data_IF_297794654565
#
_entry.id   IF_297794654565
#
_cell.length_a   1.000
_cell.length_b   1.000
_cell.length_c   1.000
_cell.angle_alpha   90.00
_cell.angle_beta   90.00
_cell.angle_gamma   90.00
#
_symmetry.space_group_name_H-M   'P 1'
#
loop_
_entity.id
_entity.type
_entity.pdbx_description
1 polymer ?
#
# COMPACT_ATOMS: atom_id res chain seq x y z
N UNK A 1 -14.25 -18.16 -44.38
CA UNK A 1 -12.79 -17.30 -43.97
C UNK A 1 -12.63 -17.38 -42.84
N UNK A 2 -11.36 -18.01 -42.47
CA UNK A 2 -10.64 -18.47 -41.25
C UNK A 2 -9.80 -17.10 -40.46
N UNK A 3 -10.26 -16.87 -39.74
CA UNK A 3 -9.41 -15.56 -39.38
C UNK A 3 -8.73 -15.90 -38.47
N UNK A 4 -7.34 -15.51 -38.28
CA UNK A 4 -6.05 -16.66 -37.71
C UNK A 4 -5.99 -15.58 -36.24
N UNK A 5 -6.08 -17.34 -35.63
CA UNK A 5 -6.19 -17.26 -34.01
C UNK A 5 -4.20 -16.95 -33.82
N UNK A 6 -3.55 -16.63 -34.59
CA UNK A 6 -1.93 -16.44 -34.20
C UNK A 6 -1.90 -15.36 -33.70
N UNK A 7 -2.43 -14.01 -33.63
CA UNK A 7 -2.42 -12.63 -33.76
C UNK A 7 -2.36 -12.49 -31.92
N UNK A 8 -2.78 -13.41 -31.34
CA UNK A 8 -3.12 -12.75 -29.36
C UNK A 8 -2.04 -13.56 -28.63
N UNK A 9 -1.06 -14.18 -29.34
CA UNK A 9 -0.14 -14.46 -28.24
C UNK A 9 1.46 -14.06 -28.30
N UNK A 10 1.58 -12.87 -28.93
CA UNK A 10 2.81 -12.53 -28.71
C UNK A 10 2.71 -10.51 -28.28
N UNK A 11 1.97 -9.97 -27.48
CA UNK A 11 2.46 -8.97 -26.79
C UNK A 11 3.34 -9.78 -25.93
N UNK A 12 4.49 -9.82 -26.08
CA UNK A 12 5.50 -9.58 -25.13
C UNK A 12 5.27 -9.06 -23.73
N UNK A 13 5.60 -9.34 -22.65
CA UNK A 13 5.93 -8.72 -21.33
C UNK A 13 6.88 -7.30 -21.70
N UNK A 14 7.70 -7.25 -22.79
CA UNK A 14 8.54 -6.13 -23.00
C UNK A 14 7.57 -4.91 -23.40
N UNK A 15 6.74 -5.32 -24.28
CA UNK A 15 5.46 -4.57 -25.28
C UNK A 15 4.63 -3.60 -23.99
N UNK A 16 4.53 -4.83 -22.93
CA UNK A 16 3.35 -4.06 -21.54
C UNK A 16 4.21 -3.35 -21.22
N UNK A 17 5.81 -3.92 -20.91
CA UNK A 17 6.35 -2.68 -20.09
C UNK A 17 6.80 -1.03 -20.94
N UNK A 18 7.06 -1.06 -21.90
CA UNK A 18 7.56 0.09 -22.80
C UNK A 18 6.24 0.94 -22.68
N UNK A 19 4.65 0.13 -22.81
CA UNK A 19 3.26 1.24 -22.64
C UNK A 19 3.62 1.68 -21.25
N UNK A 20 3.66 0.59 -20.45
CA UNK A 20 4.19 0.93 -18.61
C UNK A 20 4.78 2.20 -18.71
N UNK A 21 6.12 2.22 -19.28
CA UNK A 21 7.21 3.22 -18.75
C UNK A 21 6.59 4.74 -19.82
N UNK A 22 5.84 4.70 -20.87
CA UNK A 22 5.30 6.10 -21.66
C UNK A 22 4.15 6.44 -20.63
N UNK A 23 3.41 5.84 -20.11
CA UNK A 23 2.21 6.07 -19.15
C UNK A 23 2.52 6.64 -17.82
N UNK A 24 3.62 5.94 -17.21
CA UNK A 24 4.52 6.44 -16.27
C UNK A 24 4.94 7.68 -16.35
N UNK A 25 5.99 8.21 -17.59
CA UNK A 25 6.20 9.69 -18.23
C UNK A 25 4.63 10.65 -18.08
N UNK A 26 3.69 10.38 -18.46
CA UNK A 26 2.68 11.10 -18.32
C UNK A 26 2.13 11.83 -17.42
N UNK A 27 2.02 10.91 -16.42
CA UNK A 27 1.47 11.15 -15.17
C UNK A 27 2.52 11.57 -14.22
N UNK A 28 4.04 11.51 -14.19
CA UNK A 28 4.52 11.59 -13.33
C UNK A 28 5.44 12.40 -13.66
N UNK A 29 6.14 12.80 -14.85
CA UNK A 29 6.19 14.31 -15.23
C UNK A 29 8.34 14.22 -14.54
N UNK A 30 8.66 12.93 -15.41
CA UNK A 30 10.29 12.95 -14.90
C UNK A 30 10.89 13.62 -15.79
N UNK A 31 11.56 14.92 -15.23
CA UNK A 31 12.74 14.99 -16.03
C UNK A 31 14.09 14.27 -14.89
N UNK A 32 15.14 14.34 -15.98
CA UNK A 32 16.24 13.79 -15.37
C UNK A 32 16.32 14.69 -14.23
N UNK A 33 17.05 14.19 -12.97
CA UNK A 33 17.60 14.68 -11.65
C UNK A 33 19.20 14.27 -12.09
N UNK A 34 20.15 15.72 -11.70
CA UNK A 34 21.48 15.99 -12.03
C UNK A 34 21.65 15.30 -10.54
N UNK A 35 22.97 14.77 -10.35
CA UNK A 35 23.49 14.43 -9.26
C UNK A 35 23.87 15.55 -8.09
N UNK A 36 23.60 14.65 -6.89
CA UNK A 36 24.54 15.51 -5.47
C UNK A 36 25.40 15.93 -5.18
N UNK A 37 26.08 17.25 -4.90
CA UNK A 37 27.67 17.24 -3.69
C UNK A 37 27.01 17.21 -2.02
N UNK A 38 27.53 16.37 -1.59
CA UNK A 38 27.64 16.44 -0.52
C UNK A 38 28.49 17.63 0.58
N UNK A 39 27.29 18.78 1.31
CA UNK A 39 28.61 19.49 1.89
C UNK A 39 28.37 18.65 3.09
N UNK A 40 30.15 18.60 3.51
CA UNK A 40 31.18 18.59 4.69
C UNK A 40 30.49 19.45 6.02
N UNK A 41 30.08 18.91 7.14
CA UNK A 41 30.04 19.72 8.09
C UNK A 41 31.31 20.13 8.66
N UNK A 42 30.63 21.11 9.61
CA UNK A 42 31.91 21.75 10.35
C UNK A 42 31.16 21.70 12.01
N UNK A 43 32.12 20.92 12.88
CA UNK A 43 32.23 20.83 14.21
C UNK A 43 31.51 21.80 15.00
N UNK A 44 30.48 21.97 15.90
CA UNK A 44 30.17 22.57 17.11
C UNK A 44 29.97 22.04 18.45
N UNK A 45 31.38 22.22 19.02
CA UNK A 45 30.97 21.52 20.04
C UNK A 45 30.11 22.21 21.22
N UNK A 46 29.47 21.98 22.11
CA UNK A 46 28.81 22.63 23.16
C UNK A 46 27.68 21.59 23.73
N UNK A 47 28.32 21.51 25.10
CA UNK A 47 27.08 20.37 25.83
C UNK A 47 26.32 21.30 26.58
N UNK A 48 25.31 20.89 26.09
CA UNK A 48 23.83 21.30 26.68
C UNK A 48 23.03 20.16 26.89
N UNK A 49 22.66 19.72 28.39
CA UNK A 49 22.34 18.24 28.73
C UNK A 49 20.90 18.38 28.35
N UNK A 50 20.81 17.84 27.13
CA UNK A 50 19.69 17.59 26.29
C UNK A 50 19.00 16.20 26.86
N UNK A 51 18.01 16.50 27.12
CA UNK A 51 16.70 15.36 27.87
C UNK A 51 16.73 15.05 26.22
N UNK A 52 16.83 13.21 26.13
CA UNK A 52 16.39 13.38 24.66
C UNK A 52 15.29 13.52 23.96
N UNK A 53 14.70 14.48 23.17
CA UNK A 53 13.96 14.79 22.58
C UNK A 53 13.75 14.23 21.51
N UNK A 54 12.93 12.94 21.38
CA UNK A 54 12.29 12.14 20.08
C UNK A 54 12.89 12.80 19.24
N UNK A 55 13.33 12.04 18.23
CA UNK A 55 13.70 12.34 16.89
C UNK A 55 12.46 12.71 15.91
N UNK A 56 12.65 13.72 15.68
CA UNK A 56 11.72 14.58 14.62
C UNK A 56 11.51 13.56 14.04
N UNK A 57 10.83 11.99 13.60
CA UNK A 57 10.39 11.81 12.36
C UNK A 57 9.48 10.51 12.50
N UNK A 58 8.91 10.11 11.38
CA UNK A 58 7.43 8.96 11.27
C UNK A 58 8.36 7.48 11.93
N UNK A 59 7.62 6.92 12.62
CA UNK A 59 7.62 5.78 13.12
C UNK A 59 7.12 4.69 12.23
N UNK A 60 6.86 4.82 11.13
CA UNK A 60 6.01 4.21 10.24
C UNK A 60 5.43 5.08 9.18
N UNK A 61 5.33 4.15 8.10
CA UNK A 61 4.57 4.11 6.44
C UNK A 61 3.75 3.00 6.25
N UNK A 62 2.78 3.11 6.68
CA UNK A 62 1.36 2.36 5.69
C UNK A 62 1.24 2.75 4.60
N UNK A 63 1.64 1.65 3.49
CA UNK A 63 2.38 1.83 1.98
C UNK A 63 1.21 1.89 0.64
N UNK A 64 0.08 1.19 2.10
CA UNK A 64 -1.30 0.44 0.97
C UNK A 64 -1.46 -0.78 1.80
N UNK A 65 -2.45 -1.50 1.07
CA UNK A 65 -2.95 -1.64 -0.67
C UNK A 65 -4.43 0.00 -0.61
N UNK A 66 -4.38 0.30 -1.18
CA UNK A 66 -5.96 1.28 -1.34
C UNK A 66 -6.64 0.08 -1.64
N UNK A 67 -8.28 0.62 -0.67
CA UNK A 67 -9.32 -0.07 -0.41
C UNK A 67 -9.51 -1.79 0.54
N UNK A 68 -7.79 -1.25 1.53
CA UNK A 68 -7.88 -2.75 2.33
C UNK A 68 -7.94 -2.09 3.62
N UNK A 69 -8.23 -1.58 4.04
CA UNK A 69 -8.93 -0.98 4.98
C UNK A 69 -7.75 0.07 6.20
N UNK A 70 -7.03 1.11 5.01
CA UNK A 70 -5.91 1.82 5.74
C UNK A 70 -6.91 3.28 6.24
N UNK A 71 -7.98 3.45 6.12
CA UNK A 71 -9.11 4.25 6.48
C UNK A 71 -9.41 3.99 7.51
N UNK A 72 -9.82 2.96 8.27
CA UNK A 72 -10.06 1.77 9.25
C UNK A 72 -8.61 1.90 10.28
N UNK A 73 -7.48 1.74 9.75
CA UNK A 73 -6.14 1.29 10.46
C UNK A 73 -5.50 3.14 11.14
N UNK A 74 -6.32 4.38 10.12
CA UNK A 74 -5.81 5.70 10.29
C UNK A 74 -6.31 5.96 11.78
N UNK A 75 -8.43 5.71 11.47
CA UNK A 75 -9.33 6.22 12.47
C UNK A 75 -8.69 5.06 13.90
N UNK A 76 -7.68 3.71 13.87
CA UNK A 76 -7.99 3.36 15.27
C UNK A 76 -6.63 3.83 15.96
N UNK A 77 -5.62 3.97 15.12
CA UNK A 77 -4.33 4.39 15.54
C UNK A 77 -4.55 6.24 16.06
N UNK A 78 -5.93 6.77 15.38
CA UNK A 78 -6.49 8.25 16.19
C UNK A 78 -6.73 8.53 17.30
N UNK A 79 -7.07 7.61 17.83
CA UNK A 79 -8.17 7.07 19.00
C UNK A 79 -7.25 6.35 19.82
N UNK A 80 -5.95 5.75 19.72
CA UNK A 80 -5.34 5.46 20.19
C UNK A 80 -4.13 6.41 21.05
N UNK A 81 -4.11 6.00 22.72
CA UNK A 81 -3.40 6.74 23.71
C UNK A 81 -2.33 7.18 22.98
N UNK A 82 -1.13 6.50 22.50
CA UNK A 82 0.37 6.12 22.15
C UNK A 82 0.45 6.70 20.85
N UNK A 83 -0.60 7.42 20.24
CA UNK A 83 -0.67 7.90 19.21
C UNK A 83 -0.84 9.60 19.07
N UNK A 84 -0.07 10.23 18.12
CA UNK A 84 -0.63 11.23 17.58
C UNK A 84 -0.51 11.26 16.26
N UNK A 85 -1.56 11.23 15.50
CA UNK A 85 -1.40 10.86 14.11
C UNK A 85 -1.99 12.41 13.29
N UNK A 86 -1.15 12.63 12.25
CA UNK A 86 -1.38 13.56 11.44
C UNK A 86 -3.06 14.24 11.40
N UNK A 87 -3.62 15.32 11.27
CA UNK A 87 -4.81 15.40 10.82
C UNK A 87 -5.28 15.85 9.34
N UNK A 88 -4.31 15.04 8.51
CA UNK A 88 -4.79 15.06 7.25
C UNK A 88 -4.22 13.51 6.86
N UNK A 89 -4.75 12.45 6.52
CA UNK A 89 -4.66 10.85 5.86
C UNK A 89 -4.33 11.44 4.79
N UNK A 90 -3.21 10.55 4.15
CA UNK A 90 -2.56 10.39 2.71
C UNK A 90 -1.96 11.72 2.61
N UNK A 91 -0.66 11.99 2.96
CA UNK A 91 -0.02 13.49 2.86
C UNK A 91 0.84 13.30 1.51
N UNK A 92 0.99 12.15 0.91
CA UNK A 92 1.32 11.85 -0.56
C UNK A 92 2.56 12.88 -0.80
N UNK A 93 3.44 12.68 0.44
CA UNK A 93 4.77 13.71 -0.01
C UNK A 93 5.94 13.19 -0.83
N UNK A 94 6.22 11.62 -0.93
CA UNK A 94 6.80 11.15 -1.76
C UNK A 94 6.11 10.55 -3.05
N UNK A 95 5.06 10.70 -3.45
CA UNK A 95 4.82 10.40 -4.67
C UNK A 95 4.27 11.55 -5.42
N UNK A 96 4.01 12.61 -4.79
CA UNK A 96 4.42 13.76 -5.65
C UNK A 96 5.59 14.72 -5.47
N UNK A 97 6.77 14.00 -5.05
CA UNK A 97 8.38 14.86 -4.72
C UNK A 97 8.50 15.77 -3.61
N UNK A 98 7.63 16.04 -2.79
CA UNK A 98 7.65 17.23 -1.85
C UNK A 98 6.71 18.10 -1.91
N UNK A 99 5.59 18.16 -3.16
CA UNK A 99 4.51 18.73 -2.87
C UNK A 99 3.33 17.81 -2.03
N UNK A 100 2.91 18.43 -1.34
CA UNK A 100 1.59 18.31 -0.40
C UNK A 100 0.31 18.42 -0.93
N UNK A 101 -0.93 17.64 -1.21
CA UNK A 101 -2.24 18.06 -1.68
C UNK A 101 -2.67 19.47 -0.68
N UNK A 102 -3.38 20.18 -1.36
CA UNK A 102 -4.37 21.17 -0.45
C UNK A 102 -4.74 20.39 0.58
N UNK A 103 -4.49 20.88 2.08
CA UNK A 103 -5.07 20.93 3.66
C UNK A 103 -6.20 21.39 3.58
N UNK A 104 -6.47 22.60 2.93
CA UNK A 104 -7.86 23.52 3.19
C UNK A 104 -8.95 22.52 3.98
N UNK A 105 -9.34 21.64 3.57
CA UNK A 105 -10.49 21.10 4.45
C UNK A 105 -9.99 20.50 5.35
N UNK A 106 -8.82 20.52 6.04
CA UNK A 106 -7.93 20.12 7.43
C UNK A 106 -8.53 20.79 8.61
N UNK A 107 -9.04 20.42 9.54
CA UNK A 107 -9.21 20.85 10.81
C UNK A 107 -8.25 20.38 11.77
N UNK A 108 -7.87 21.36 12.54
CA UNK A 108 -7.08 21.54 13.67
C UNK A 108 -7.90 20.54 15.02
N UNK A 109 -7.29 20.08 15.54
CA UNK A 109 -7.95 19.29 16.77
C UNK A 109 -7.78 20.16 18.24
N UNK A 110 -6.18 20.67 18.15
CA UNK A 110 -5.25 21.22 19.26
C UNK A 110 -4.10 21.58 18.17
N UNK A 111 -3.33 22.36 19.27
CA UNK A 111 -2.07 23.39 18.88
C UNK A 111 -1.08 22.86 18.56
N UNK A 112 -0.87 20.92 18.19
CA UNK A 112 -0.05 20.07 17.49
C UNK A 112 -0.70 19.81 16.19
N UNK A 113 -1.83 19.75 16.02
CA UNK A 113 -2.38 19.92 14.34
C UNK A 113 -2.20 20.80 13.83
N UNK A 114 -2.47 22.25 14.90
CA UNK A 114 -2.48 23.88 14.05
C UNK A 114 -0.52 23.87 13.75
N UNK A 115 0.33 23.63 14.46
CA UNK A 115 1.82 24.13 13.74
C UNK A 115 1.79 22.43 12.93
N UNK A 116 1.74 21.36 12.96
CA UNK A 116 1.78 20.63 11.64
C UNK A 116 1.12 20.99 10.36
N UNK A 117 0.17 21.65 10.22
CA UNK A 117 -0.95 22.30 9.22
C UNK A 117 -0.25 23.68 8.73
N UNK A 118 0.09 24.54 9.40
CA UNK A 118 1.36 25.36 9.46
C UNK A 118 2.35 24.62 8.28
N UNK A 119 3.20 23.87 8.57
CA UNK A 119 4.60 23.23 8.16
C UNK A 119 4.27 22.58 6.82
N UNK A 120 2.64 21.62 6.69
CA UNK A 120 2.83 21.12 5.58
C UNK A 120 2.48 22.99 4.20
N UNK A 121 1.97 23.37 4.97
CA UNK A 121 1.56 24.58 4.25
C UNK A 121 2.73 25.46 3.46
N UNK A 122 4.04 25.01 4.60
CA UNK A 122 4.97 25.54 3.97
C UNK A 122 5.66 24.70 3.08
N UNK A 123 5.49 23.11 3.03
CA UNK A 123 6.07 22.16 2.22
C UNK A 123 5.21 22.08 0.83
N UNK A 124 4.06 22.39 0.83
CA UNK A 124 3.48 22.19 -0.40
C UNK A 124 3.68 23.25 -1.11
N UNK A 125 4.83 24.63 -0.97
CA UNK A 125 5.23 25.36 -1.67
C UNK A 125 6.51 25.02 -2.66
N UNK A 126 7.02 23.88 -2.06
CA UNK A 126 8.37 22.94 -2.56
C UNK A 126 8.29 21.92 -3.52
N UNK A 127 9.32 22.05 -4.81
CA UNK A 127 8.74 20.88 -5.61
C UNK A 127 9.77 20.21 -6.15
N UNK A 128 10.73 19.78 -4.92
CA UNK A 128 11.49 18.79 -4.65
C UNK A 128 11.45 17.97 -3.22
N UNK A 129 11.86 16.60 -3.62
CA UNK A 129 11.90 15.63 -2.26
C UNK A 129 12.89 15.97 -1.18
N UNK A 130 12.38 16.42 0.01
CA UNK A 130 13.50 16.66 1.07
C UNK A 130 12.92 15.84 2.43
N UNK A 131 13.96 15.18 2.56
CA UNK A 131 13.82 13.93 3.52
C UNK A 131 13.65 14.44 5.06
N UNK A 132 14.70 15.57 5.30
CA UNK A 132 14.51 15.94 6.76
C UNK A 132 13.40 17.32 7.11
N UNK A 133 13.00 18.16 5.75
CA UNK A 133 11.43 18.62 5.47
C UNK A 133 10.50 17.91 5.79
N UNK A 134 10.36 16.15 5.33
CA UNK A 134 9.37 15.44 5.69
C UNK A 134 9.47 14.90 7.46
N UNK A 135 10.59 14.82 7.73
CA UNK A 135 11.30 14.42 8.96
C UNK A 135 10.38 15.54 10.01
N UNK A 136 10.82 16.72 9.48
CA UNK A 136 10.35 18.11 10.72
C UNK A 136 9.09 18.09 10.71
N UNK A 137 8.01 17.58 10.30
CA UNK A 137 6.33 17.67 10.23
C UNK A 137 6.09 16.63 11.50
N UNK A 138 6.75 15.88 11.76
CA UNK A 138 6.82 14.64 12.84
C UNK A 138 6.86 15.19 14.54
N UNK A 139 7.74 16.51 13.91
CA UNK A 139 8.65 16.87 15.38
C UNK A 139 7.26 17.30 16.87
N UNK A 140 6.14 17.69 16.27
CA UNK A 140 4.62 17.81 16.93
C UNK A 140 4.61 16.65 17.82
N UNK A 141 5.12 15.24 17.47
CA UNK A 141 4.59 14.58 17.98
C UNK A 141 4.72 13.90 19.47
N UNK A 142 6.00 14.67 19.98
CA UNK A 142 6.86 14.71 20.94
C UNK A 142 6.88 13.18 20.94
N UNK A 143 6.78 12.67 22.65
CA UNK A 143 7.10 11.27 22.46
C UNK A 143 6.11 10.13 22.29
N UNK A 144 4.59 10.59 21.30
CA UNK A 144 4.00 10.07 21.38
C UNK A 144 4.33 8.92 19.61
N UNK A 145 3.55 7.76 19.26
CA UNK A 145 3.98 7.50 18.13
C UNK A 145 3.33 8.19 17.12
N UNK A 146 3.89 7.81 15.54
CA UNK A 146 3.19 8.86 14.44
C UNK A 146 3.49 7.87 13.38
N UNK A 147 2.81 8.40 12.16
CA UNK A 147 3.00 7.64 11.16
C UNK A 147 2.03 8.30 9.56
N UNK A 148 3.08 8.24 8.45
CA UNK A 148 1.76 8.57 7.59
C UNK A 148 1.45 7.06 6.74
N UNK A 149 -0.09 7.58 6.94
CA UNK A 149 -1.08 6.41 5.93
C UNK A 149 -1.14 6.88 4.63
N UNK A 150 -0.15 6.34 3.44
CA UNK A 150 -0.85 6.79 2.32
C UNK A 150 -0.64 5.41 1.51
N UNK A 151 -1.84 4.76 0.87
CA UNK A 151 -1.52 4.08 0.67
C UNK A 151 -0.81 4.19 -1.10
N UNK A 152 -0.90 4.78 -1.67
CA UNK A 152 -0.05 5.54 -2.92
C UNK A 152 1.32 5.40 -2.60
N UNK A 153 1.93 5.39 -1.82
CA UNK A 153 3.65 4.41 -1.54
C UNK A 153 3.34 3.14 -2.02
N UNK A 154 2.49 3.02 -2.53
CA UNK A 154 2.47 1.28 -2.50
C UNK A 154 3.05 1.29 -4.24
N UNK A 155 2.89 2.19 -4.95
CA UNK A 155 3.36 2.51 -6.32
C UNK A 155 4.98 3.13 -6.44
N UNK A 156 5.92 3.64 -5.34
CA UNK A 156 7.34 4.56 -5.45
C UNK A 156 7.93 3.22 -6.32
N UNK A 157 8.72 4.19 -6.99
CA UNK A 157 9.40 3.54 -7.41
C UNK A 157 11.01 3.10 -6.35
N UNK A 158 11.93 2.33 -7.19
CA UNK A 158 13.00 1.80 -6.21
C UNK A 158 13.81 2.86 -5.68
N UNK A 159 13.87 3.97 -6.53
CA UNK A 159 14.78 4.88 -5.76
C UNK A 159 14.06 5.35 -4.87
N UNK A 160 13.27 5.81 -5.16
CA UNK A 160 12.46 6.49 -3.58
C UNK A 160 12.58 5.68 -2.48
N UNK A 161 12.08 4.98 -2.58
CA UNK A 161 12.21 3.77 -1.79
C UNK A 161 13.60 3.51 -0.70
N UNK A 162 14.52 3.68 -1.68
CA UNK A 162 16.00 2.89 -0.96
C UNK A 162 15.92 4.14 -0.67
N UNK A 163 15.98 5.69 -0.97
CA UNK A 163 16.11 6.86 -0.11
C UNK A 163 15.36 7.15 1.04
N UNK A 164 14.19 6.62 1.38
CA UNK A 164 13.41 6.78 2.42
C UNK A 164 13.90 5.90 3.07
N UNK A 165 14.46 4.85 3.24
CA UNK A 165 14.70 3.11 4.16
C UNK A 165 16.24 3.85 4.67
N UNK A 166 17.26 4.36 3.19
CA UNK A 166 18.23 4.60 3.97
C UNK A 166 18.91 5.86 5.01
N UNK A 167 17.36 6.53 4.73
CA UNK A 167 17.23 8.22 6.03
C UNK A 167 16.60 7.42 7.09
N UNK A 168 15.87 7.19 6.85
CA UNK A 168 15.42 6.51 8.05
C UNK A 168 15.22 5.16 8.41
N UNK A 169 16.30 4.32 8.87
CA UNK A 169 17.04 2.63 8.60
C UNK A 169 15.57 2.31 9.81
N UNK A 170 15.10 2.40 10.59
CA UNK A 170 14.35 2.16 11.73
C UNK A 170 13.01 2.17 11.56
N UNK A 171 12.35 2.62 10.30
CA UNK A 171 11.13 2.94 9.75
C UNK A 171 10.28 1.53 9.70
N UNK A 172 9.16 1.39 10.28
CA UNK A 172 8.20 0.50 10.13
C UNK A 172 7.45 0.78 9.12
N UNK A 173 7.47 -0.18 8.28
CA UNK A 173 6.62 -0.31 7.09
C UNK A 173 5.67 -1.42 7.04
N UNK A 174 3.87 -0.87 7.32
CA UNK A 174 3.19 -1.76 6.97
C UNK A 174 2.30 -1.66 5.66
N UNK A 175 1.95 -2.91 5.28
CA UNK A 175 1.37 -3.33 4.14
C UNK A 175 -0.16 -4.27 4.42
N UNK A 176 -1.54 -3.51 4.00
CA UNK A 176 -2.57 -4.25 4.37
C UNK A 176 -3.00 -5.00 2.88
N UNK A 177 -2.57 -6.10 2.93
CA UNK A 177 -2.86 -6.52 1.42
C UNK A 177 -4.57 -7.40 1.33
N UNK A 178 -4.93 -7.12 0.42
CA UNK A 178 -6.09 -7.59 -0.12
C UNK A 178 -6.01 -8.66 -1.49
N UNK A 179 -7.58 -9.42 -1.75
CA UNK A 179 -7.96 -10.38 -2.68
C UNK A 179 -7.59 -9.19 -4.23
N UNK A 180 -6.94 -9.44 -4.90
CA UNK A 180 -7.02 -8.20 -6.08
C UNK A 180 -8.19 -8.18 -7.28
N UNK A 181 -8.64 -9.17 -6.49
CA UNK A 181 -10.35 -9.05 -7.59
C UNK A 181 -11.06 -8.11 -6.84
N UNK A 182 -11.21 -8.07 -5.41
CA UNK A 182 -11.93 -7.40 -4.63
C UNK A 182 -11.31 -6.03 -4.60
N UNK A 183 -10.28 -5.95 -4.41
CA UNK A 183 -9.41 -4.62 -4.47
C UNK A 183 -10.10 -4.06 -5.40
N UNK A 184 -9.67 -4.31 -6.70
CA UNK A 184 -10.04 -3.69 -7.78
C UNK A 184 -11.31 -3.28 -7.75
N UNK A 185 -12.53 -4.04 -7.83
CA UNK A 185 -13.67 -4.00 -7.83
C UNK A 185 -14.03 -2.95 -6.83
N UNK A 186 -13.19 -3.31 -5.90
CA UNK A 186 -13.46 -1.88 -4.59
C UNK A 186 -13.31 -0.19 -5.08
N UNK A 187 -11.97 -0.35 -5.64
CA UNK A 187 -11.35 1.05 -6.20
C UNK A 187 -12.13 1.45 -7.66
N UNK A 188 -12.69 1.07 -8.49
CA UNK A 188 -13.72 1.09 -9.55
C UNK A 188 -14.65 1.51 -9.13
N UNK A 189 -15.50 1.00 -8.15
CA UNK A 189 -16.95 1.48 -7.50
C UNK A 189 -16.50 2.76 -6.76
N UNK A 190 -15.59 2.99 -5.83
CA UNK A 190 -15.43 4.15 -5.55
C UNK A 190 -14.74 5.35 -6.80
N UNK A 191 -14.38 4.87 -7.81
CA UNK A 191 -13.86 5.93 -8.91
C UNK A 191 -15.28 6.12 -9.51
N UNK A 192 -16.13 5.37 -9.65
CA UNK A 192 -17.63 5.75 -9.93
C UNK A 192 -18.15 6.74 -9.52
N UNK A 193 -18.23 6.65 -8.23
CA UNK A 193 -19.06 7.12 -6.82
C UNK A 193 -18.59 8.46 -6.95
N UNK A 194 -16.94 8.65 -6.61
CA UNK A 194 -16.08 10.03 -6.76
C UNK A 194 -16.39 10.88 -7.94
N UNK A 195 -16.87 10.40 -9.13
CA UNK A 195 -17.21 10.59 -10.67
C UNK A 195 -15.35 11.20 -11.07
N UNK A 196 -14.46 9.91 -10.64
CA UNK A 196 -12.92 10.25 -10.71
C UNK A 196 -12.99 9.44 -12.02
N UNK A 197 -13.42 8.74 -12.48
CA UNK A 197 -13.49 7.87 -13.95
C UNK A 197 -15.29 7.98 -14.61
N UNK A 198 -14.90 7.51 -15.82
CA UNK A 198 -16.13 7.84 -16.75
C UNK A 198 -17.49 6.63 -16.55
N UNK A 199 -18.47 6.89 -16.21
CA UNK A 199 -19.70 5.81 -15.71
C UNK A 199 -19.01 4.65 -16.80
N UNK A 200 -19.01 3.80 -16.55
CA UNK A 200 -19.57 1.94 -17.45
C UNK A 200 -19.90 1.40 -16.80
N UNK A 201 -20.25 0.60 -18.06
CA UNK A 201 -21.55 -0.58 -17.42
C UNK A 201 -21.14 -1.83 -16.64
N UNK A 202 -21.33 -1.46 -15.29
CA UNK A 202 -20.69 -2.59 -14.31
C UNK A 202 -21.23 -4.41 -14.56
N UNK A 203 -22.12 -4.76 -15.47
CA UNK A 203 -22.42 -5.85 -15.80
C UNK A 203 -22.01 -5.82 -17.36
N UNK A 204 -21.32 -5.58 -17.74
CA UNK A 204 -20.13 -6.07 -19.06
C UNK A 204 -18.95 -6.62 -18.96
N UNK A 205 -18.60 -7.08 -18.74
CA UNK A 205 -16.90 -7.84 -18.23
C UNK A 205 -15.94 -7.02 -19.32
N UNK A 206 -16.60 -6.47 -20.93
CA UNK A 206 -15.47 -5.93 -21.48
C UNK A 206 -15.18 -4.74 -20.98
N UNK A 207 -16.16 -3.73 -20.78
CA UNK A 207 -16.52 -2.62 -20.32
C UNK A 207 -15.58 -2.71 -18.83
N UNK A 208 -15.48 -3.46 -17.90
CA UNK A 208 -15.11 -3.54 -16.61
C UNK A 208 -13.65 -3.74 -16.81
N UNK A 209 -13.32 -4.77 -17.97
CA UNK A 209 -11.66 -5.41 -17.97
C UNK A 209 -11.09 -3.81 -18.99
N UNK A 210 -11.56 -3.01 -19.70
CA UNK A 210 -11.26 -1.98 -20.10
C UNK A 210 -10.85 -0.95 -19.32
N UNK A 211 -11.36 -0.40 -18.44
CA UNK A 211 -11.35 0.25 -17.01
C UNK A 211 -10.69 -0.39 -15.65
N UNK A 212 -10.41 -1.70 -15.59
CA UNK A 212 -9.40 -2.84 -15.13
C UNK A 212 -7.55 -2.01 -15.28
N UNK A 213 -7.50 -1.91 -16.91
CA UNK A 213 -6.60 -2.00 -17.38
C UNK A 213 -5.55 -0.40 -16.98
N UNK A 214 -6.28 0.65 -16.50
CA UNK A 214 -6.17 1.71 -16.00
C UNK A 214 -5.11 1.67 -15.16
N UNK A 215 -4.11 2.27 -15.46
CA UNK A 215 -2.39 1.57 -14.37
C UNK A 215 -2.51 2.04 -13.08
N UNK A 216 -3.46 3.52 -12.82
CA UNK A 216 -3.95 3.82 -11.48
C UNK A 216 -4.66 2.47 -10.58
N UNK A 217 -5.68 1.37 -11.32
CA UNK A 217 -5.94 0.59 -10.70
C UNK A 217 -5.46 -1.02 -11.02
N UNK A 218 -4.65 -1.03 -11.93
CA UNK A 218 -3.83 -2.00 -12.60
C UNK A 218 -2.37 -2.51 -11.33
N UNK A 219 -2.24 -1.65 -11.27
CA UNK A 219 -0.63 -1.68 -10.23
C UNK A 219 -0.76 -1.69 -9.15
N UNK A 220 -2.03 -1.51 -8.22
CA UNK A 220 -2.28 -1.24 -7.45
C UNK A 220 -2.63 -2.54 -7.07
N UNK A 221 -3.47 -3.48 -7.93
CA UNK A 221 -3.58 -4.77 -7.47
C UNK A 221 -2.60 -6.15 -7.77
N UNK A 222 -1.50 -5.64 -7.73
CA UNK A 222 -0.29 -7.07 -7.18
C UNK A 222 0.40 -6.95 -6.09
N UNK A 223 -0.37 -7.05 -5.16
CA UNK A 223 0.16 -7.32 -3.70
C UNK A 223 1.67 -8.06 -3.53
N UNK A 224 1.76 -9.46 -4.30
CA UNK A 224 3.03 -9.88 -4.22
C UNK A 224 4.07 -9.00 -5.34
N UNK A 225 4.21 -8.39 -6.09
CA UNK A 225 4.91 -7.35 -6.61
C UNK A 225 5.00 -6.03 -6.19
N UNK A 226 4.31 -5.45 -5.37
CA UNK A 226 4.49 -4.36 -4.43
C UNK A 226 5.17 -5.08 -2.96
N UNK A 227 5.14 -6.28 -2.25
CA UNK A 227 5.56 -6.79 -1.11
C UNK A 227 7.24 -7.07 -1.85
N UNK A 228 7.41 -7.74 -2.72
CA UNK A 228 8.54 -8.12 -3.13
C UNK A 228 9.53 -6.83 -3.40
N UNK A 229 8.98 -5.97 -4.05
CA UNK A 229 9.51 -4.47 -3.96
C UNK A 229 9.94 -3.86 -2.98
N UNK A 230 9.64 -3.52 -1.52
CA UNK A 230 9.77 -3.33 -0.43
C UNK A 230 10.74 -4.11 0.15
N UNK A 231 10.24 -5.18 0.47
CA UNK A 231 11.15 -6.64 1.05
C UNK A 231 12.48 -6.24 0.50
N UNK A 232 12.67 -5.79 -0.87
CA UNK A 232 14.44 -5.63 -1.32
C UNK A 232 15.24 -4.78 -0.57
N UNK A 233 14.45 -3.10 0.67
CA UNK A 233 14.72 -2.79 0.95
C UNK A 233 14.85 -2.57 2.54
N UNK A 234 13.19 -2.70 2.89
CA UNK A 234 13.31 -2.56 4.41
C UNK A 234 13.76 -3.77 4.69
N UNK A 235 14.12 -3.99 6.25
CA UNK A 235 14.69 -5.53 7.00
C UNK A 235 13.67 -5.70 7.46
N UNK A 236 13.75 -7.16 7.80
CA UNK A 236 12.48 -7.60 7.68
C UNK A 236 11.49 -7.85 9.12
N UNK A 237 12.23 -7.56 9.89
CA UNK A 237 11.52 -6.90 11.50
C UNK A 237 11.11 -5.96 11.76
N UNK A 238 11.19 -4.70 10.37
CA UNK A 238 10.65 -3.79 10.34
C UNK A 238 9.57 -3.50 9.40
N UNK A 239 8.90 -4.79 8.66
CA UNK A 239 7.97 -4.66 7.40
C UNK A 239 7.12 -6.17 7.75
N UNK A 240 5.73 -5.78 8.09
CA UNK A 240 4.89 -6.45 8.12
C UNK A 240 3.69 -6.72 7.17
N UNK A 241 3.30 -7.85 6.36
CA UNK A 241 1.68 -7.92 5.90
C UNK A 241 0.65 -8.14 6.66
N UNK A 242 -0.14 -7.63 6.50
CA UNK A 242 -1.30 -7.79 7.46
C UNK A 242 -2.47 -7.65 5.92
N UNK A 243 -4.10 -8.75 6.48
CA UNK A 243 -4.66 -9.36 5.68
C UNK A 243 -6.11 -8.07 5.74
N UNK A 244 -6.58 -7.74 4.35
CA UNK A 244 -8.02 -7.19 4.81
C UNK A 244 -9.30 -8.77 5.48
N UNK A 245 -8.72 -9.52 4.92
CA UNK A 245 -9.60 -10.83 5.75
C UNK A 245 -9.53 -11.00 7.05
N UNK A 246 -8.22 -10.54 7.80
CA UNK A 246 -8.17 -10.48 8.91
C UNK A 246 -9.17 -9.24 9.59
N UNK A 247 -8.97 -8.32 9.33
CA UNK A 247 -10.05 -6.84 9.10
C UNK A 247 -11.41 -7.57 8.98
N UNK A 248 -11.83 -8.50 8.41
CA UNK A 248 -13.77 -8.68 8.05
C UNK A 248 -13.82 -9.53 9.36
N UNK A 249 -13.02 -10.74 9.57
CA UNK A 249 -12.95 -11.46 10.59
C UNK A 249 -12.78 -11.81 11.66
N UNK A 250 -11.68 -10.83 12.49
CA UNK A 250 -11.43 -10.53 13.73
C UNK A 250 -10.57 -9.05 14.13
N UNK A 251 -11.23 -8.31 13.47
CA UNK A 251 -10.89 -6.76 13.38
C UNK A 251 -9.86 -6.40 14.84
N UNK A 252 -10.50 -6.89 16.26
CA UNK A 252 -9.71 -6.20 17.55
C UNK A 252 -8.64 -7.37 17.72
N UNK A 253 -8.37 -8.83 16.77
CA UNK A 253 -6.90 -9.41 17.00
C UNK A 253 -5.93 -8.63 15.98
N UNK A 254 -6.32 -7.94 14.76
CA UNK A 254 -5.69 -7.29 13.57
C UNK A 254 -5.24 -6.14 14.21
N UNK A 255 -6.31 -5.00 14.83
CA UNK A 255 -5.32 -4.08 15.80
C UNK A 255 -4.56 -4.43 16.99
N UNK A 256 -5.08 -5.34 17.86
CA UNK A 256 -3.85 -5.92 18.48
C UNK A 256 -2.45 -6.07 18.11
N UNK A 257 -2.24 -7.11 16.97
CA UNK A 257 -1.07 -7.58 16.25
C UNK A 257 -0.61 -6.05 15.51
N UNK A 258 -1.26 -5.19 15.26
CA UNK A 258 -0.71 -4.05 14.52
C UNK A 258 -0.23 -2.68 15.71
N UNK A 259 -0.98 -3.08 16.97
CA UNK A 259 -0.86 -1.84 17.75
C UNK A 259 1.08 -2.84 18.37
N UNK A 260 1.28 -3.93 18.51
CA UNK A 260 2.66 -4.75 19.44
C UNK A 260 3.21 -4.50 17.98
N UNK A 261 2.91 -4.88 16.73
CA UNK A 261 3.70 -4.49 15.74
C UNK A 261 4.94 -3.27 16.04
N UNK A 262 4.00 -1.90 16.26
CA UNK A 262 4.31 -0.53 16.15
C UNK A 262 4.95 -0.16 17.42
N UNK A 263 4.80 -1.01 18.48
CA UNK A 263 5.46 -0.93 19.93
C UNK A 263 4.64 0.12 20.81
N UNK A 264 3.16 -0.10 20.45
CA UNK A 264 2.34 0.58 21.81
C UNK A 264 1.33 -0.34 22.08
N UNK A 265 0.84 -0.08 23.76
CA UNK A 265 0.71 -0.77 24.05
C UNK A 265 -1.02 -1.25 23.92
N UNK A 266 -0.93 -2.80 23.27
CA UNK A 266 -2.58 -2.99 22.35
C UNK A 266 -3.58 -3.04 23.90
N UNK A 267 -3.26 -3.18 25.29
CA UNK A 267 -4.54 -3.21 26.40
C UNK A 267 -4.80 -1.34 26.89
N UNK A 268 -4.06 -0.35 26.52
CA UNK A 268 -4.25 0.76 26.70
C UNK A 268 -6.11 0.97 25.77
N UNK A 269 -7.11 1.52 26.60
CA UNK A 269 -8.22 2.01 26.05
C UNK A 269 -8.26 3.55 24.72
N UNK A 270 -8.67 2.69 23.67
CA UNK A 270 -8.59 3.58 22.20
C UNK A 270 -10.45 4.57 22.84
N UNK A 271 -9.84 5.11 23.12
CA UNK A 271 -11.55 6.32 23.21
C UNK A 271 -12.23 5.07 23.16
N UNK A 272 -13.26 6.02 22.66
CA UNK A 272 -14.90 5.48 22.09
C UNK A 272 -14.70 4.28 20.70
N UNK A 273 -14.05 4.09 19.91
CA UNK A 273 -13.77 3.55 18.98
C UNK A 273 -13.51 2.34 18.91
N UNK A 274 -14.83 1.47 18.98
CA UNK A 274 -14.18 -0.11 19.20
C UNK A 274 -13.29 -0.57 17.61
N UNK A 275 -13.11 -2.03 17.87
CA UNK A 275 -12.20 -2.33 16.56
C UNK A 275 -13.01 -2.87 15.58
N UNK A 276 -14.29 -3.12 15.41
CA UNK A 276 -15.27 -3.71 14.48
C UNK A 276 -15.93 -2.22 14.13
N UNK A 277 -15.42 -1.01 14.13
CA UNK A 277 -16.26 -0.17 14.12
C UNK A 277 -16.16 -0.28 12.14
N UNK A 278 -17.24 0.17 11.82
CA UNK A 278 -17.45 -0.55 10.23
C UNK A 278 -17.76 1.00 9.37
N UNK A 279 -17.68 2.03 10.14
CA UNK A 279 -18.00 3.21 9.11
C UNK A 279 -17.88 3.75 7.74
N UNK A 280 -17.09 2.65 7.53
CA UNK A 280 -16.55 2.55 6.18
C UNK A 280 -17.41 1.52 5.03
N UNK A 281 -17.95 1.00 5.73
CA UNK A 281 -19.33 -0.02 4.71
C UNK A 281 -20.19 1.06 3.91
N UNK A 282 -19.94 1.24 2.49
CA UNK A 282 -20.51 2.31 1.49
C UNK A 282 -21.66 0.71 1.17
N UNK A 283 -22.93 1.56 1.28
CA UNK A 283 -24.28 1.10 0.56
C UNK A 283 -24.28 0.97 -0.71
N UNK A 284 -23.68 1.91 -1.67
CA UNK A 284 -23.86 2.22 -2.35
C UNK A 284 -22.55 1.90 -3.70
N UNK A 285 -21.99 0.42 -3.40
CA UNK A 285 -21.58 -0.16 -4.02
C UNK A 285 -21.68 -0.49 -5.26
N UNK A 286 -20.81 -1.20 -6.68
CA UNK A 286 -21.43 -1.15 -7.52
C UNK A 286 -21.51 -3.32 -7.41
N UNK A 287 -22.72 -3.32 -8.09
CA UNK A 287 -23.09 -5.37 -7.60
C UNK A 287 -21.96 -5.62 -8.45
N UNK A 288 -20.78 -6.66 -8.49
CA UNK A 288 -20.33 -7.76 -8.74
C UNK A 288 -21.00 -8.24 -9.13
N UNK A 289 -21.29 -8.86 -10.24
CA UNK A 289 -22.03 -10.00 -11.35
C UNK A 289 -21.27 -10.95 -11.21
N UNK A 290 -21.51 -12.38 -11.19
CA UNK A 290 -20.64 -13.96 -11.29
C UNK A 290 -19.89 -13.60 -12.81
N UNK A 291 -20.48 -13.14 -14.07
CA UNK A 291 -19.67 -13.24 -15.15
C UNK A 291 -18.32 -12.18 -15.16
N UNK A 292 -18.56 -10.91 -14.43
CA UNK A 292 -17.51 -10.24 -13.94
C UNK A 292 -16.35 -10.51 -13.02
N UNK A 293 -16.75 -11.24 -12.20
CA UNK A 293 -16.06 -11.56 -11.19
C UNK A 293 -15.34 -12.70 -11.40
N UNK A 294 -15.53 -13.81 -12.70
CA UNK A 294 -15.32 -14.57 -13.33
C UNK A 294 -14.15 -13.97 -14.22
N UNK A 295 -14.27 -13.36 -15.17
CA UNK A 295 -13.93 -12.22 -16.07
C UNK A 295 -12.30 -11.72 -15.33
N UNK A 296 -12.60 -10.87 -13.98
CA UNK A 296 -11.57 -10.35 -13.28
C UNK A 296 -10.49 -11.59 -12.56
N UNK A 297 -11.10 -12.58 -11.87
CA UNK A 297 -10.71 -13.50 -11.81
C UNK A 297 -9.72 -14.48 -12.37
N UNK A 298 -9.92 -14.42 -13.57
CA UNK A 298 -9.31 -15.16 -14.92
C UNK A 298 -7.81 -14.74 -14.95
N UNK A 299 -8.39 -12.80 -15.43
CA UNK A 299 -7.20 -12.00 -15.69
C UNK A 299 -5.91 -11.69 -14.11
N UNK A 300 -6.49 -11.83 -13.26
CA UNK A 300 -5.62 -12.15 -11.83
C UNK A 300 -5.00 -13.66 -11.15
N UNK A 301 -5.64 -14.61 -11.97
CA UNK A 301 -5.62 -15.71 -11.63
C UNK A 301 -4.04 -16.02 -11.34
N UNK A 302 -3.24 -16.22 -12.51
CA UNK A 302 -1.20 -15.95 -12.03
C UNK A 302 -0.88 -15.01 -10.34
N UNK A 303 -1.42 -13.88 -10.21
CA UNK A 303 -1.47 -12.87 -9.17
C UNK A 303 -1.48 -13.54 -7.94
N UNK A 304 -3.14 -14.28 -7.98
CA UNK A 304 -3.43 -14.81 -6.62
C UNK A 304 -3.12 -16.37 -6.26
N UNK A 305 -2.52 -16.78 -7.42
CA UNK A 305 -1.53 -18.09 -6.85
C UNK A 305 -0.35 -17.90 -6.39
N UNK A 306 -0.15 -16.25 -6.85
CA UNK A 306 1.88 -15.74 -6.63
C UNK A 306 1.61 -15.44 -4.85
N UNK A 307 0.17 -14.67 -5.12
CA UNK A 307 0.13 -13.57 -3.41
C UNK A 307 0.13 -15.38 -2.38
N UNK A 308 -0.60 -16.50 -3.08
CA UNK A 308 -0.96 -17.19 -2.03
C UNK A 308 0.33 -18.16 -1.54
N UNK A 309 1.16 -18.41 -2.58
CA UNK A 309 2.89 -18.63 -2.02
C UNK A 309 3.38 -17.65 -1.16
N UNK A 310 4.14 -16.77 -1.89
CA UNK A 310 4.79 -15.48 -1.39
C UNK A 310 4.09 -14.82 -0.22
N UNK A 311 2.62 -14.84 0.46
CA UNK A 311 2.27 -13.85 0.93
C UNK A 311 1.77 -14.65 2.69
N UNK A 312 1.34 -15.87 1.99
CA UNK A 312 0.72 -17.07 3.23
C UNK A 312 -0.62 -15.86 3.64
N UNK A 313 -0.94 -16.64 4.73
CA UNK A 313 -2.12 -16.19 5.83
C UNK A 313 -3.19 -16.51 4.71
N UNK A 314 -4.07 -15.74 4.93
CA UNK A 314 -5.27 -15.74 4.16
C UNK A 314 -5.21 -15.67 3.02
N UNK A 315 -3.84 -15.14 2.33
CA UNK A 315 -3.78 -14.90 0.80
C UNK A 315 -3.88 -16.59 0.29
N UNK A 316 -3.37 -17.27 0.83
CA UNK A 316 -3.22 -19.01 0.61
C UNK A 316 -4.95 -19.54 -0.24
N UNK A 317 -6.05 -18.91 0.77
CA UNK A 317 -7.24 -19.28 0.13
C UNK A 317 -7.88 -18.65 -1.34
N UNK A 318 -7.00 -17.23 -1.19
CA UNK A 318 -7.58 -16.73 -2.56
C UNK A 318 -8.08 -17.52 -4.16
N UNK A 319 -7.11 -18.03 -4.24
CA UNK A 319 -7.24 -18.49 -5.76
C UNK A 319 -8.69 -19.72 -5.52
N UNK A 320 -8.92 -20.70 -4.01
CA UNK A 320 -10.13 -21.54 -4.17
C UNK A 320 -11.03 -20.31 -3.83
N UNK A 321 -11.25 -19.28 -3.94
CA UNK A 321 -12.79 -18.21 -4.02
C UNK A 321 -12.73 -18.11 -4.98
N UNK A 322 -11.57 -18.78 -6.23
CA UNK A 322 -12.61 -18.23 -8.00
C UNK A 322 -12.07 -20.14 -8.74
N UNK A 323 -12.13 -21.17 -7.44
CA UNK A 323 -12.22 -22.01 -8.33
C UNK A 323 -11.03 -22.58 -8.78
N UNK A 324 -10.06 -21.99 -8.60
CA UNK A 324 -8.50 -22.17 -8.94
C UNK A 324 -8.22 -23.29 -7.92
N UNK A 325 -7.63 -24.26 -8.60
CA UNK A 325 -6.77 -25.35 -7.54
C UNK A 325 -5.55 -24.90 -7.37
N UNK A 326 -5.49 -25.25 -6.04
CA UNK A 326 -4.04 -25.54 -5.31
C UNK A 326 -2.98 -26.49 -6.02
N UNK A 327 -3.35 -27.49 -6.86
CA UNK A 327 -2.99 -28.68 -7.05
C UNK A 327 -1.71 -28.31 -8.07
N UNK A 328 -1.68 -27.01 -8.82
CA UNK A 328 -0.44 -26.57 -9.53
C UNK A 328 0.72 -26.56 -8.94
N UNK A 329 0.57 -25.97 -7.05
CA UNK A 329 1.88 -25.68 -6.94
C UNK A 329 2.73 -26.89 -6.38
N UNK A 330 1.76 -28.64 -6.04
CA UNK A 330 2.12 -29.84 -6.29
C UNK A 330 3.48 -29.97 -7.37
N UNK A 331 2.81 -29.43 -8.32
CA UNK A 331 3.51 -29.47 -9.71
C UNK A 331 4.80 -28.73 -10.01
N UNK A 332 4.81 -27.46 -9.60
CA UNK A 332 5.64 -26.57 -9.83
C UNK A 332 7.27 -26.88 -8.44
N UNK A 333 6.80 -27.69 -7.74
CA UNK A 333 7.94 -27.99 -6.79
C UNK A 333 7.88 -29.75 -6.76
N UNK A 334 7.12 -30.71 -7.68
CA UNK A 334 7.32 -31.96 -7.90
C UNK A 334 9.03 -31.99 -8.87
N UNK A 335 9.16 -30.91 -10.04
CA UNK A 335 10.57 -30.98 -10.35
C UNK A 335 11.42 -31.06 -9.45
N UNK A 336 11.72 -30.11 -8.39
CA UNK A 336 12.73 -29.98 -7.59
C UNK A 336 13.10 -31.11 -6.30
N UNK A 337 11.72 -31.86 -6.49
CA UNK A 337 11.73 -33.18 -5.66
C UNK A 337 11.51 -34.09 -6.67
N UNK A 338 12.54 -35.12 -6.03
CA UNK A 338 12.79 -36.70 -7.09
C UNK A 338 11.89 -37.40 -6.60
N UNK A 339 10.33 -36.81 -6.67
CA UNK A 339 9.06 -38.07 -6.54
C UNK A 339 8.94 -39.17 -6.98
N UNK A 340 9.47 -39.04 -8.14
CA UNK A 340 9.49 -40.17 -9.38
C UNK A 340 9.91 -41.67 -8.12
N UNK A 341 10.88 -41.68 -7.25
CA UNK A 341 11.03 -42.48 -6.78
C UNK A 341 10.34 -43.61 -5.63
N UNK A 342 8.61 -42.80 -6.02
CA UNK A 342 7.67 -43.61 -4.65
C UNK A 342 6.91 -44.22 -5.38
N UNK A 343 6.23 -44.04 -6.92
CA UNK A 343 5.34 -44.38 -7.35
C UNK A 343 5.32 -46.09 -8.10
N UNK A 344 6.95 -46.29 -7.85
CA UNK A 344 7.24 -47.84 -8.38
C UNK A 344 7.48 -48.63 -6.85
N UNK A 345 7.12 -48.47 -5.73
CA UNK A 345 6.33 -48.95 -4.93
C UNK A 345 5.08 -49.20 -4.41
N UNK A 346 4.38 -49.01 -4.90
CA UNK A 346 2.90 -49.47 -4.72
C UNK A 346 2.14 -50.03 -6.17
N UNK A 347 3.34 -50.83 -7.08
CA UNK A 347 2.93 -51.31 -7.96
C UNK A 347 3.54 -52.96 -7.30
#
# INVERSE_FOLDING_TARGET
>A
MRFNSQLQRQWSQAALLACFFRAARKIYGVRRIWPYKSRNGEDRNGEEDVSVAADPQPDFLCIGAQKAGTSWLYRQLTEHPDFWMPPVKELHYFNLLGRVPSVASARARDDRDRRFLEAIKRLSARSHLDLEDYAGLFAVKGELLSGDITPAYSMLNDEVIERIVSHFPNLKVIFLARDPVERAWSQLSMGVRLRNIIPFNATDAQDVMHNLLDPGVLLRSHPSKIVARWKRYVRPEFFRVYFFDDLEKNPAELRRSILVFLGADPNKPSGRLKADDNSDVRKDKLRLTAKVRDRMARFFEQELKTCAAELGGPAKHWPARYGFSLLWFIWQFADDLDLFCWLDWIA
#
